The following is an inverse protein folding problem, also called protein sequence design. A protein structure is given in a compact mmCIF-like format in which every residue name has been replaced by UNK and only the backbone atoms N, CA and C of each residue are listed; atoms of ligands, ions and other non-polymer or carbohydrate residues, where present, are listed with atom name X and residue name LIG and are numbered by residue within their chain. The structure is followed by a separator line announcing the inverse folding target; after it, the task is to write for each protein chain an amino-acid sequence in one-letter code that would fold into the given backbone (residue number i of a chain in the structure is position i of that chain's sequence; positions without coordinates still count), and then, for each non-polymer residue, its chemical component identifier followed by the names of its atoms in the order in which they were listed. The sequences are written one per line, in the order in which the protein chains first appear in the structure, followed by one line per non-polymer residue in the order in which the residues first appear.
data_IF_488858699259
#
_entry.id   IF_488858699259
#
_cell.length_a   1.000
_cell.length_b   1.000
_cell.length_c   1.000
_cell.angle_alpha   90.00
_cell.angle_beta   90.00
_cell.angle_gamma   90.00
#
_symmetry.space_group_name_H-M   'P 1'
#
loop_
_entity.id
_entity.type
_entity.pdbx_description
1 polymer ?
#
# COMPACT_ATOMS: atom_id res chain seq x y z
N UNK A 1 -15.83 44.32 18.48
CA UNK A 1 -15.03 43.39 17.25
C UNK A 1 -13.63 43.29 18.12
N UNK A 2 -14.08 42.27 17.60
CA UNK A 2 -12.53 40.91 18.44
C UNK A 2 -11.14 41.18 17.25
N UNK A 3 -10.06 42.12 17.67
CA UNK A 3 -9.14 42.16 17.31
C UNK A 3 -8.57 40.74 16.44
N UNK A 4 -8.59 40.58 15.42
CA UNK A 4 -7.99 39.40 14.89
C UNK A 4 -6.32 39.38 15.11
N UNK A 5 -5.55 38.72 16.05
CA UNK A 5 -4.39 38.89 15.93
C UNK A 5 -3.64 38.12 14.70
N UNK A 6 -3.03 38.58 14.07
CA UNK A 6 -2.26 37.99 13.01
C UNK A 6 -0.94 37.50 13.66
N UNK A 7 -0.30 36.37 13.50
CA UNK A 7 0.75 35.83 13.92
C UNK A 7 1.45 35.71 12.50
N UNK A 8 3.45 36.26 12.46
CA UNK A 8 3.76 36.25 11.48
C UNK A 8 4.74 34.99 11.72
N UNK A 9 4.76 34.09 10.84
CA UNK A 9 5.98 32.87 11.28
C UNK A 9 6.56 32.63 9.77
N UNK A 10 8.09 32.72 9.70
CA UNK A 10 8.84 32.94 8.50
C UNK A 10 8.85 30.75 7.89
N UNK A 11 9.09 31.03 6.84
CA UNK A 11 8.35 30.54 5.77
C UNK A 11 9.16 28.51 6.57
N UNK A 12 10.38 29.05 7.10
CA UNK A 12 11.32 27.59 7.58
C UNK A 12 11.42 27.37 8.59
N UNK A 13 10.64 28.16 9.31
CA UNK A 13 10.13 27.84 10.93
C UNK A 13 8.49 27.01 10.51
N UNK A 14 7.63 27.49 9.80
CA UNK A 14 6.70 26.80 9.38
C UNK A 14 6.66 25.23 8.68
N UNK A 15 7.34 25.33 7.80
CA UNK A 15 8.15 24.04 7.58
C UNK A 15 8.67 23.28 8.35
N UNK A 16 9.29 23.57 9.34
CA UNK A 16 9.65 22.67 10.24
C UNK A 16 9.02 22.10 11.57
N UNK A 17 7.99 22.96 11.38
CA UNK A 17 6.68 22.66 12.74
C UNK A 17 5.66 22.03 12.86
N UNK A 18 5.26 22.24 10.64
CA UNK A 18 4.22 21.73 9.91
C UNK A 18 4.29 20.98 9.05
N UNK A 19 5.60 20.56 8.64
CA UNK A 19 6.13 19.93 7.17
C UNK A 19 5.97 21.53 5.97
N UNK A 20 6.08 21.02 4.54
CA UNK A 20 6.04 21.48 3.29
C UNK A 20 5.04 21.71 3.48
N UNK A 21 5.06 23.69 2.81
CA UNK A 21 3.86 23.58 2.47
C UNK A 21 3.86 24.58 0.67
N UNK A 22 2.37 24.78 0.21
CA UNK A 22 2.27 25.40 -1.51
C UNK A 22 3.51 26.26 -1.80
N UNK A 23 4.13 25.23 -2.98
CA UNK A 23 5.44 26.18 -3.42
C UNK A 23 6.77 25.81 -2.97
N UNK A 24 6.65 24.91 -1.66
CA UNK A 24 7.77 24.83 -1.27
C UNK A 24 8.34 22.92 -1.65
N UNK A 25 10.04 23.22 -2.31
CA UNK A 25 10.55 22.48 -2.99
C UNK A 25 11.12 20.88 -1.81
N UNK A 26 11.08 20.09 -2.07
CA UNK A 26 11.30 19.17 -1.05
C UNK A 26 12.35 18.14 -2.08
N UNK A 27 13.91 17.70 -1.11
CA UNK A 27 14.69 16.99 -2.29
C UNK A 27 14.04 14.81 -1.85
N UNK A 28 13.74 14.68 -2.98
CA UNK A 28 13.85 13.33 -2.55
C UNK A 28 15.21 11.79 -2.13
N UNK A 29 15.02 11.85 -0.81
CA UNK A 29 16.12 11.01 -0.54
C UNK A 29 17.41 11.81 -0.79
N UNK A 30 18.35 10.90 -0.98
CA UNK A 30 19.80 10.94 -1.97
C UNK A 30 19.84 11.45 -3.54
N UNK A 31 18.90 11.55 -3.76
CA UNK A 31 18.47 11.69 -5.78
C UNK A 31 18.87 13.42 -5.46
N UNK A 32 18.79 13.71 -7.05
CA UNK A 32 19.22 14.99 -7.20
C UNK A 32 17.46 15.51 -7.71
N UNK A 33 16.54 14.63 -7.70
CA UNK A 33 15.04 14.86 -8.08
C UNK A 33 14.80 16.09 -6.40
N UNK A 34 14.04 16.91 -7.12
CA UNK A 34 13.21 17.52 -5.95
C UNK A 34 11.49 17.77 -6.30
N UNK A 35 11.14 17.47 -5.74
CA UNK A 35 9.23 17.63 -5.61
C UNK A 35 9.09 18.93 -5.37
N UNK A 36 7.88 19.62 -5.69
CA UNK A 36 7.15 21.20 -5.40
C UNK A 36 5.34 20.68 -4.87
N UNK A 37 5.34 21.31 -4.12
CA UNK A 37 4.23 20.82 -3.02
C UNK A 37 2.93 22.14 -4.25
N UNK A 38 2.03 20.96 -4.66
CA UNK A 38 0.74 21.90 -5.00
C UNK A 38 -0.31 22.72 -4.57
N UNK A 39 -0.49 21.60 -3.35
CA UNK A 39 -1.46 22.06 -2.66
C UNK A 39 -1.54 21.82 -1.35
N UNK A 40 -2.18 22.50 -0.39
CA UNK A 40 -1.74 22.47 1.24
C UNK A 40 -3.45 22.71 1.41
N UNK A 41 -3.71 21.11 1.84
CA UNK A 41 -5.27 21.31 2.27
C UNK A 41 -5.05 21.51 3.70
N UNK A 42 -4.69 21.90 4.75
CA UNK A 42 -5.01 22.15 6.15
C UNK A 42 -4.98 24.15 6.04
N UNK A 43 -6.00 24.55 6.77
CA UNK A 43 -6.00 25.77 7.14
C UNK A 43 -4.73 26.52 7.35
N UNK A 44 -4.04 27.46 7.36
CA UNK A 44 -2.64 28.29 8.24
C UNK A 44 -3.36 28.99 9.48
N UNK A 45 -2.66 28.18 10.83
CA UNK A 45 -3.32 28.84 11.65
C UNK A 45 -3.87 27.93 12.51
N UNK A 46 -4.56 26.63 12.04
CA UNK A 46 -5.37 25.59 12.27
C UNK A 46 -4.85 24.59 12.26
N UNK A 47 -3.81 24.53 11.79
CA UNK A 47 -2.96 22.98 11.63
C UNK A 47 -2.85 22.20 12.88
N UNK A 48 -2.96 20.77 12.98
CA UNK A 48 -3.10 20.01 14.07
C UNK A 48 -1.89 19.55 14.27
N UNK A 49 -1.53 19.35 15.51
CA UNK A 49 -0.22 18.39 16.04
C UNK A 49 -0.57 17.91 17.61
N UNK A 50 0.31 16.63 17.63
CA UNK A 50 0.45 15.84 18.49
C UNK A 50 1.66 16.39 19.51
N UNK A 51 1.51 16.22 20.66
CA UNK A 51 3.00 16.66 21.39
C UNK A 51 2.74 17.59 22.65
N UNK A 52 3.93 17.64 23.58
CA UNK A 52 3.62 18.86 24.83
C UNK A 52 3.70 20.49 23.84
N UNK A 53 2.69 20.62 24.73
CA UNK A 53 2.43 21.94 24.40
C UNK A 53 1.12 22.15 23.28
N UNK A 54 1.30 21.17 21.85
CA UNK A 54 0.44 20.85 20.66
C UNK A 54 -0.87 21.37 21.11
N UNK A 55 -1.46 21.35 19.92
CA UNK A 55 -2.89 21.76 19.61
C UNK A 55 -3.74 20.45 20.10
N UNK A 56 -3.86 19.36 19.55
CA UNK A 56 -4.37 17.81 19.79
C UNK A 56 -4.40 17.89 21.39
N UNK A 57 -5.64 18.12 21.77
CA UNK A 57 -5.94 18.20 23.32
C UNK A 57 -7.13 18.58 23.47
N UNK A 58 -7.78 17.93 24.52
CA UNK A 58 -9.06 17.93 24.55
C UNK A 58 -9.75 19.25 24.81
N UNK A 59 -10.91 19.59 24.02
CA UNK A 59 -11.00 21.29 23.84
C UNK A 59 -10.57 21.71 23.01
N UNK A 60 -9.82 21.27 22.07
CA UNK A 60 -8.73 22.18 21.25
C UNK A 60 -8.93 21.45 20.02
N UNK A 61 -7.49 20.71 19.42
CA UNK A 61 -8.53 19.94 18.29
C UNK A 61 -8.61 18.68 18.47
N UNK A 62 -8.59 18.33 19.47
CA UNK A 62 -9.54 17.11 19.59
C UNK A 62 -11.17 17.09 20.19
N UNK A 63 -11.88 16.93 19.97
CA UNK A 63 -13.62 16.99 19.94
C UNK A 63 -13.80 15.80 20.95
N UNK A 64 -15.01 16.54 21.74
CA UNK A 64 -15.85 14.95 22.16
C UNK A 64 -16.48 14.13 21.73
N UNK A 65 -16.27 14.24 20.01
CA UNK A 65 -16.96 13.30 19.01
C UNK A 65 -16.77 11.61 19.38
N UNK A 66 -17.15 10.68 19.58
CA UNK A 66 -16.71 9.49 19.83
C UNK A 66 -16.29 8.85 18.40
N UNK A 67 -15.66 7.49 18.42
CA UNK A 67 -15.60 6.83 16.93
C UNK A 67 -16.89 6.71 16.61
N UNK A 68 -18.09 5.96 17.52
CA UNK A 68 -19.13 5.79 16.76
C UNK A 68 -19.82 6.64 16.16
N UNK A 69 -19.63 7.84 16.30
CA UNK A 69 -20.21 9.43 16.07
C UNK A 69 -19.74 9.67 14.75
N UNK A 70 -18.26 9.76 14.67
CA UNK A 70 -17.21 10.10 13.38
C UNK A 70 -16.16 10.33 13.43
N UNK A 71 -15.73 10.12 14.64
CA UNK A 71 -14.29 10.39 14.96
C UNK A 71 -13.45 8.72 14.37
N UNK A 72 -12.56 9.57 13.71
CA UNK A 72 -11.34 8.38 13.27
C UNK A 72 -10.70 7.51 13.68
N UNK A 73 -10.11 6.34 13.42
CA UNK A 73 -9.44 5.21 14.66
C UNK A 73 -8.20 5.82 14.48
N UNK A 74 -7.35 6.54 13.33
CA UNK A 74 -5.98 7.04 13.40
C UNK A 74 -6.38 7.98 12.40
N UNK A 75 -5.07 8.90 12.78
CA UNK A 75 -5.12 10.29 12.20
C UNK A 75 -3.74 10.60 11.72
N UNK A 76 -3.03 10.66 10.73
CA UNK A 76 -1.86 11.12 10.21
C UNK A 76 -1.67 12.47 9.98
N UNK A 77 -0.99 13.39 10.70
CA UNK A 77 -1.18 15.20 10.35
C UNK A 77 -0.08 15.41 9.24
N UNK A 78 -0.61 16.52 8.59
CA UNK A 78 0.97 17.30 7.83
C UNK A 78 1.51 16.54 7.29
N UNK A 79 1.01 15.63 6.47
CA UNK A 79 1.89 14.70 5.69
C UNK A 79 1.91 14.98 4.35
N UNK A 80 3.04 15.10 3.72
CA UNK A 80 3.50 15.41 2.27
C UNK A 80 3.37 13.90 1.34
N UNK A 81 2.31 14.16 0.81
CA UNK A 81 1.18 13.34 -0.03
C UNK A 81 2.51 13.46 -1.10
N UNK A 82 2.88 11.89 -1.81
CA UNK A 82 3.19 11.98 -3.50
C UNK A 82 2.04 11.39 -3.75
N UNK A 83 1.56 11.08 -4.92
CA UNK A 83 0.97 10.36 -5.36
C UNK A 83 0.45 10.77 -7.05
N UNK A 84 -0.11 9.91 -7.34
CA UNK A 84 -0.44 10.12 -9.01
C UNK A 84 -0.82 11.09 -9.62
N UNK A 85 -2.05 12.06 -8.35
CA UNK A 85 -3.07 12.61 -8.35
C UNK A 85 -2.70 14.13 -8.24
N UNK A 86 -1.56 13.99 -7.79
CA UNK A 86 -0.12 15.12 -7.38
C UNK A 86 0.17 14.90 -5.49
N UNK A 87 1.06 16.43 -5.35
CA UNK A 87 1.89 16.38 -4.75
C UNK A 87 1.25 17.47 -3.29
N UNK A 88 0.68 17.02 -2.07
CA UNK A 88 -0.15 17.45 -1.49
C UNK A 88 0.24 17.67 -0.02
N UNK A 89 0.58 18.51 0.62
CA UNK A 89 0.43 18.44 1.97
C UNK A 89 -1.35 18.57 2.44
N UNK A 90 -1.19 17.37 3.58
CA UNK A 90 -2.94 16.78 4.05
C UNK A 90 -2.78 16.32 5.23
N UNK A 91 -3.80 16.33 6.24
CA UNK A 91 -4.00 15.29 6.90
C UNK A 91 -4.92 14.07 6.39
N UNK A 92 -4.51 13.08 6.76
CA UNK A 92 -4.89 11.54 6.27
C UNK A 92 -5.92 10.76 7.79
N UNK A 93 -7.25 10.78 7.64
CA UNK A 93 -7.39 9.85 8.41
C UNK A 93 -8.24 8.43 8.05
N UNK A 94 -7.90 7.53 9.07
CA UNK A 94 -8.00 6.16 8.86
C UNK A 94 -9.03 5.37 9.42
N UNK A 95 -10.08 4.79 9.06
CA UNK A 95 -11.22 4.03 9.93
C UNK A 95 -11.48 2.44 9.12
N UNK A 96 -11.74 2.13 10.15
CA UNK A 96 -12.23 0.58 10.05
C UNK A 96 -11.08 0.02 8.90
N UNK A 97 -9.43 0.16 9.59
CA UNK A 97 -8.12 -0.26 8.25
C UNK A 97 -8.29 0.45 6.93
N UNK A 98 -9.51 1.53 6.67
CA UNK A 98 -9.22 1.86 5.53
C UNK A 98 -8.95 3.59 5.52
N UNK A 99 -8.69 3.74 4.24
CA UNK A 99 -8.66 5.00 4.02
C UNK A 99 -9.78 6.28 4.22
N UNK A 100 -10.06 6.64 5.24
CA UNK A 100 -11.28 7.46 5.75
C UNK A 100 -11.17 8.67 4.62
N UNK A 101 -10.55 9.83 4.96
CA UNK A 101 -10.95 11.09 4.44
C UNK A 101 -9.28 11.76 3.70
N UNK A 102 -9.01 12.38 3.36
CA UNK A 102 -7.68 13.02 2.92
C UNK A 102 -8.01 14.35 2.94
N UNK A 103 -7.25 15.31 3.93
CA UNK A 103 -8.22 17.05 3.90
C UNK A 103 -7.49 17.36 5.38
N UNK A 104 -8.35 18.08 5.53
CA UNK A 104 -8.06 18.91 7.67
C UNK A 104 -8.86 17.92 8.47
N UNK A 105 -7.61 17.14 9.05
CA UNK A 105 -8.09 17.06 10.27
C UNK A 105 -8.54 18.43 11.89
N UNK A 106 -9.10 17.15 12.90
CA UNK A 106 -9.20 18.87 13.61
C UNK A 106 -10.82 18.68 14.42
N UNK A 107 -10.76 19.78 14.98
CA UNK A 107 -11.91 19.47 16.15
C UNK A 107 -13.23 20.51 15.59
N UNK A 108 -14.75 19.86 15.01
CA UNK A 108 -15.14 21.23 14.55
C UNK A 108 -16.26 21.99 15.34
N UNK A 109 -15.79 21.61 16.55
CA UNK A 109 -16.83 22.56 17.43
C UNK A 109 -15.73 23.95 17.40
N UNK A 110 -14.31 24.06 17.03
CA UNK A 110 -13.81 24.80 17.02
C UNK A 110 -13.24 25.62 15.87
N UNK A 111 -12.91 24.70 14.54
CA UNK A 111 -12.34 24.70 13.35
C UNK A 111 -13.50 24.56 12.27
N UNK A 112 -12.80 25.61 11.59
CA UNK A 112 -14.13 25.60 10.14
C UNK A 112 -13.31 24.38 9.21
N UNK A 113 -14.37 24.24 8.26
CA UNK A 113 -13.79 23.24 7.19
C UNK A 113 -13.26 21.90 7.78
N UNK A 114 -13.33 21.35 8.99
CA UNK A 114 -12.79 19.60 9.58
C UNK A 114 -13.20 18.66 8.67
N UNK A 115 -12.47 18.00 7.80
CA UNK A 115 -12.92 16.82 6.90
C UNK A 115 -12.91 15.45 7.90
N UNK A 116 -11.66 15.80 8.90
CA UNK A 116 -11.31 14.30 9.43
C UNK A 116 -11.44 15.23 10.99
N UNK A 117 -12.27 14.19 11.84
CA UNK A 117 -12.70 14.64 13.17
C UNK A 117 -11.65 13.84 14.10
N UNK A 118 -11.00 14.29 14.75
CA UNK A 118 -9.98 13.84 15.90
C UNK A 118 -10.96 13.35 17.26
N UNK A 119 -11.01 12.22 18.03
CA UNK A 119 -11.80 12.37 18.76
C UNK A 119 -10.31 11.70 19.60
N UNK A 120 -11.17 11.15 21.07
CA UNK A 120 -10.35 10.90 22.45
C UNK A 120 -9.80 9.53 22.45
N UNK A 121 -10.25 8.83 21.32
CA UNK A 121 -9.38 7.29 21.02
C UNK A 121 -8.73 7.54 19.49
N UNK A 122 -8.77 8.58 18.84
CA UNK A 122 -7.62 8.68 17.89
C UNK A 122 -6.19 8.40 17.83
N UNK A 123 -5.72 7.65 17.38
CA UNK A 123 -4.42 7.57 17.77
C UNK A 123 -3.79 8.54 16.53
N UNK A 124 -2.39 9.27 17.01
CA UNK A 124 -1.94 10.30 15.90
C UNK A 124 -0.66 9.52 15.67
N UNK A 125 -0.72 9.94 14.25
CA UNK A 125 0.87 9.84 13.98
C UNK A 125 1.21 11.20 13.13
N UNK A 126 2.69 11.69 13.74
CA UNK A 126 3.15 12.80 12.81
C UNK A 126 3.59 12.35 11.69
N UNK A 127 2.93 13.48 10.65
CA UNK A 127 3.85 13.01 9.37
C UNK A 127 4.48 14.09 8.72
N UNK A 128 4.42 15.09 9.86
CA UNK A 128 5.55 16.68 9.71
C UNK A 128 7.22 15.61 9.51
N UNK A 129 7.68 16.36 8.36
CA UNK A 129 8.86 15.90 7.60
C UNK A 129 8.90 14.66 7.26
N UNK A 130 8.26 13.41 7.15
CA UNK A 130 7.90 12.69 6.18
C UNK A 130 7.27 12.50 4.76
N UNK A 131 7.58 11.90 3.96
CA UNK A 131 6.68 11.72 2.77
C UNK A 131 5.81 10.39 2.47
N UNK A 132 4.57 10.56 2.32
CA UNK A 132 3.74 9.50 2.24
C UNK A 132 3.05 9.01 0.82
N UNK A 133 3.34 7.96 0.82
CA UNK A 133 3.14 7.39 -0.69
C UNK A 133 2.30 5.98 0.04
N UNK A 134 1.57 5.41 -1.41
CA UNK A 134 1.11 4.03 -1.75
C UNK A 134 2.09 3.56 -1.27
N UNK A 135 1.83 1.96 -0.36
CA UNK A 135 2.50 1.02 -0.64
C UNK A 135 2.85 0.38 -1.79
N UNK A 136 4.01 -0.32 -1.95
CA UNK A 136 4.80 -0.84 -3.47
C UNK A 136 3.88 -2.07 -2.93
N UNK A 137 3.84 -2.65 -4.22
CA UNK A 137 3.20 -3.97 -4.56
C UNK A 137 4.23 -4.47 -5.67
N UNK A 138 4.77 -6.25 -4.77
CA UNK A 138 5.33 -6.76 -5.79
C UNK A 138 5.08 -8.18 -5.94
N UNK A 139 4.74 -8.05 -7.21
CA UNK A 139 4.23 -9.05 -8.13
C UNK A 139 4.87 -10.17 -8.57
N UNK A 140 6.24 -10.69 -8.21
CA UNK A 140 7.02 -11.95 -8.46
C UNK A 140 7.83 -12.52 -7.08
N UNK A 141 7.31 -12.87 -6.13
CA UNK A 141 8.35 -13.46 -4.85
C UNK A 141 8.47 -14.93 -4.59
N UNK A 142 9.45 -15.31 -4.59
CA UNK A 142 9.69 -16.79 -4.01
C UNK A 142 9.90 -16.69 -2.67
N UNK A 143 8.49 -17.41 -2.39
CA UNK A 143 8.17 -17.62 -0.86
C UNK A 143 9.11 -18.06 -0.53
N UNK A 144 10.56 -17.67 0.41
CA UNK A 144 11.11 -18.78 0.93
C UNK A 144 11.93 -19.00 2.40
N UNK A 145 11.36 -17.88 3.08
CA UNK A 145 11.29 -17.67 4.16
C UNK A 145 10.80 -16.10 4.67
N UNK A 146 9.93 -16.24 6.70
CA UNK A 146 9.31 -15.42 6.53
C UNK A 146 9.81 -13.85 6.66
N UNK A 147 11.34 -14.12 7.11
CA UNK A 147 12.05 -12.45 7.15
C UNK A 147 12.06 -11.71 6.04
N UNK A 148 12.01 -12.40 4.49
CA UNK A 148 11.29 -11.44 3.10
C UNK A 148 10.26 -10.69 3.86
N UNK A 149 9.28 -11.33 4.41
CA UNK A 149 8.16 -10.61 4.61
C UNK A 149 8.47 -9.19 5.45
N UNK A 150 9.61 -9.15 6.65
CA UNK A 150 10.24 -8.11 7.21
C UNK A 150 10.77 -7.17 6.59
N UNK A 151 11.46 -7.13 5.59
CA UNK A 151 12.45 -6.69 5.09
C UNK A 151 11.78 -5.99 4.09
N UNK A 152 10.50 -6.96 3.34
CA UNK A 152 9.39 -5.77 2.58
C UNK A 152 9.09 -4.50 3.02
N UNK A 153 8.21 -5.04 4.02
CA UNK A 153 8.02 -4.34 4.68
C UNK A 153 8.74 -2.73 5.24
N UNK A 154 10.12 -2.97 5.74
CA UNK A 154 11.21 -1.64 5.71
C UNK A 154 11.41 -1.26 4.84
N UNK A 155 11.09 -1.70 3.65
CA UNK A 155 11.33 -1.31 2.10
C UNK A 155 10.27 -0.28 1.59
N UNK A 156 9.03 -0.78 2.08
CA UNK A 156 7.60 0.23 1.71
C UNK A 156 6.88 -0.94 1.09
N UNK A 157 7.11 -1.92 0.80
CA UNK A 157 6.25 -3.04 0.35
C UNK A 157 5.01 -3.15 0.79
N UNK A 158 4.13 -2.99 1.05
CA UNK A 158 2.53 -3.45 1.14
C UNK A 158 2.37 -5.13 1.40
N UNK A 159 2.40 -5.24 -0.37
CA UNK A 159 1.85 -6.31 -0.64
C UNK A 159 2.80 -7.23 -1.87
N UNK A 160 2.41 -8.51 -1.54
CA UNK A 160 3.97 -9.66 -1.88
C UNK A 160 2.40 -10.70 -2.69
N UNK A 161 2.70 -10.85 -4.11
CA UNK A 161 2.24 -11.82 -4.82
C UNK A 161 3.21 -12.42 -5.38
N UNK A 162 3.27 -14.28 -5.70
CA UNK A 162 4.05 -15.16 -5.88
C UNK A 162 3.85 -16.30 -5.45
N UNK A 163 4.50 -17.27 -5.10
CA UNK A 163 4.41 -18.53 -5.29
C UNK A 163 5.87 -18.73 -4.55
N UNK A 164 5.92 -19.99 -3.77
CA UNK A 164 6.80 -21.36 -3.31
C UNK A 164 6.02 -21.99 -1.67
N UNK A 165 6.47 -22.66 -1.26
CA UNK A 165 6.74 -23.67 -0.20
C UNK A 165 7.11 -23.25 1.17
N UNK A 166 7.87 -22.47 0.74
CA UNK A 166 9.31 -21.95 2.06
C UNK A 166 10.64 -22.24 1.94
N UNK A 167 11.57 -22.85 2.67
CA UNK A 167 12.13 -23.84 2.53
C UNK A 167 12.26 -25.34 1.36
N UNK A 168 11.18 -25.38 1.21
CA UNK A 168 10.95 -26.92 0.43
C UNK A 168 11.17 -26.45 -1.07
N UNK A 169 12.22 -27.90 -1.15
CA UNK A 169 12.80 -27.79 -2.67
C UNK A 169 11.85 -28.01 -3.80
N UNK A 170 12.05 -27.57 -4.77
CA UNK A 170 11.29 -27.68 -6.18
C UNK A 170 10.26 -26.95 -6.31
N UNK A 171 9.84 -25.64 -5.33
CA UNK A 171 9.07 -24.67 -5.62
C UNK A 171 9.56 -23.44 -5.50
N UNK A 172 10.85 -23.10 -5.02
CA UNK A 172 11.39 -21.97 -4.62
C UNK A 172 12.35 -21.40 -5.64
N UNK A 173 12.52 -21.96 -6.76
CA UNK A 173 13.15 -21.51 -7.55
C UNK A 173 12.01 -20.71 -8.96
N UNK A 174 10.70 -21.19 -8.44
CA UNK A 174 9.75 -20.84 -9.99
C UNK A 174 8.22 -19.64 -9.44
N UNK A 175 8.41 -19.41 -8.95
CA UNK A 175 7.37 -18.93 -7.74
C UNK A 175 6.07 -18.89 -8.20
N UNK A 176 5.53 -20.19 -7.45
CA UNK A 176 4.66 -21.01 -7.76
C UNK A 176 4.09 -21.90 -6.43
N UNK A 177 2.76 -21.50 -5.61
CA UNK A 177 2.49 -22.70 -4.80
C UNK A 177 1.65 -24.05 -5.83
N UNK A 178 2.23 -25.10 -6.07
CA UNK A 178 1.21 -25.78 -6.69
C UNK A 178 0.32 -26.41 -6.08
N UNK A 179 -0.95 -26.48 -6.31
CA UNK A 179 -1.98 -27.70 -6.07
C UNK A 179 -2.48 -27.35 -4.50
N UNK A 180 -3.82 -27.56 -4.79
CA UNK A 180 -5.00 -27.00 -3.57
C UNK A 180 -4.51 -26.76 -1.63
N UNK A 181 -3.51 -28.02 -2.09
CA UNK A 181 -2.99 -28.57 -0.36
C UNK A 181 -1.97 -27.60 -0.59
N UNK A 182 -1.01 -27.24 -0.87
CA UNK A 182 0.00 -26.47 -0.67
C UNK A 182 -0.42 -25.11 -0.64
N UNK A 183 -1.37 -24.74 -1.08
CA UNK A 183 -1.93 -23.23 -1.72
C UNK A 183 -2.84 -23.28 -0.06
N UNK A 184 -3.31 -23.95 0.43
CA UNK A 184 -4.40 -24.01 1.76
C UNK A 184 -3.08 -23.83 3.21
N UNK A 185 -1.97 -24.31 2.36
CA UNK A 185 -0.71 -24.31 3.82
C UNK A 185 -0.30 -22.77 3.62
N UNK A 186 -0.35 -22.46 3.10
CA UNK A 186 0.71 -21.02 2.20
C UNK A 186 0.16 -19.98 3.11
N UNK A 187 -1.63 -20.08 2.97
CA UNK A 187 -2.49 -19.24 3.15
C UNK A 187 -2.83 -19.32 4.62
N UNK A 188 -2.65 -20.23 5.29
CA UNK A 188 -2.10 -20.13 6.63
C UNK A 188 -1.81 -19.95 7.52
N UNK A 189 -0.41 -20.18 6.79
CA UNK A 189 1.19 -19.07 7.18
C UNK A 189 1.13 -18.10 7.27
N UNK A 190 0.60 -17.81 6.06
CA UNK A 190 0.08 -16.16 6.10
C UNK A 190 -0.66 -15.12 7.06
N UNK A 191 -1.00 -15.94 7.74
CA UNK A 191 -2.44 -15.26 8.87
C UNK A 191 -1.68 -14.41 10.15
N UNK A 192 -0.17 -14.80 9.99
CA UNK A 192 0.11 -13.98 11.26
C UNK A 192 1.09 -12.77 10.76
N UNK A 193 1.16 -12.61 9.49
CA UNK A 193 2.20 -11.04 9.26
C UNK A 193 0.86 -10.34 8.60
N UNK A 194 1.56 -9.03 8.90
CA UNK A 194 0.68 -7.58 8.85
C UNK A 194 1.13 -7.28 7.10
N UNK A 195 1.25 -8.23 6.21
CA UNK A 195 1.21 -7.89 5.27
C UNK A 195 0.21 -8.56 4.18
N UNK A 196 -0.20 -7.99 2.91
CA UNK A 196 -0.97 -8.42 1.95
C UNK A 196 -0.58 -9.57 1.50
N UNK A 197 -1.03 -11.02 1.00
CA UNK A 197 -0.05 -12.06 1.04
C UNK A 197 -0.80 -12.58 -0.19
N UNK A 198 -0.34 -12.82 -1.44
CA UNK A 198 -1.38 -13.92 -2.44
C UNK A 198 -0.12 -14.71 -3.37
N UNK A 199 -0.84 -15.76 -3.14
CA UNK A 199 0.07 -16.77 -3.84
C UNK A 199 -0.86 -17.69 -5.37
N UNK A 200 0.58 -17.61 -6.04
CA UNK A 200 0.24 -18.05 -7.30
C UNK A 200 -0.04 -19.73 -7.63
N UNK A 201 -1.10 -20.36 -8.45
CA UNK A 201 -0.88 -21.49 -8.76
C UNK A 201 -0.19 -22.12 -9.22
N UNK A 202 0.31 -23.11 -9.71
CA UNK A 202 1.21 -23.82 -10.58
C UNK A 202 -0.25 -23.93 -12.19
N UNK A 203 0.41 -22.97 -12.86
CA UNK A 203 -0.09 -22.70 -14.62
C UNK A 203 0.32 -23.97 -15.45
N UNK A 204 1.19 -24.57 -15.46
CA UNK A 204 1.72 -25.81 -16.40
C UNK A 204 0.65 -27.00 -16.27
N UNK A 205 -0.13 -26.72 -16.92
CA UNK A 205 -1.44 -27.62 -17.02
C UNK A 205 -2.23 -27.86 -18.08
N UNK A 206 -2.34 -28.70 -18.91
CA UNK A 206 -3.28 -28.80 -20.19
C UNK A 206 -4.60 -29.16 -19.67
N UNK A 207 -4.82 -29.33 -18.38
CA UNK A 207 -6.25 -29.86 -17.59
C UNK A 207 -6.48 -28.57 -16.60
N UNK A 208 -7.69 -27.97 -17.31
CA UNK A 208 -8.31 -26.69 -16.54
C UNK A 208 -8.74 -27.46 -15.01
N UNK A 209 -9.41 -28.32 -14.96
CA UNK A 209 -9.64 -28.92 -13.75
C UNK A 209 -8.50 -28.88 -12.41
N UNK A 210 -7.27 -28.97 -12.79
CA UNK A 210 -5.94 -28.92 -12.11
C UNK A 210 -5.81 -27.34 -12.18
N UNK A 211 -6.14 -26.45 -12.90
CA UNK A 211 -6.05 -24.95 -12.34
C UNK A 211 -6.88 -24.95 -12.05
N UNK A 212 -8.34 -25.12 -11.91
CA UNK A 212 -9.28 -24.37 -11.33
C UNK A 212 -9.31 -25.08 -9.83
N UNK A 213 -9.03 -26.05 -9.44
CA UNK A 213 -8.85 -26.60 -7.96
C UNK A 213 -7.85 -25.45 -7.22
N UNK A 214 -7.00 -25.26 -7.94
CA UNK A 214 -5.97 -24.33 -7.23
C UNK A 214 -6.63 -22.87 -6.78
N UNK A 215 -7.58 -22.28 -7.83
CA UNK A 215 -7.50 -20.97 -7.89
C UNK A 215 -9.08 -20.96 -7.02
N UNK A 216 -10.00 -22.16 -6.77
CA UNK A 216 -11.00 -22.48 -5.46
C UNK A 216 -9.91 -22.74 -4.28
N UNK A 217 -9.37 -23.58 -3.68
CA UNK A 217 -8.32 -23.21 -3.26
C UNK A 217 -7.61 -22.11 -2.26
N UNK A 218 -7.92 -20.53 -3.06
CA UNK A 218 -7.54 -19.38 -2.71
C UNK A 218 -6.34 -18.73 -3.28
N UNK A 219 -5.75 -19.70 -4.87
CA UNK A 219 -4.57 -18.91 -5.31
C UNK A 219 -5.37 -17.77 -6.13
N UNK A 220 -4.39 -16.50 -6.32
CA UNK A 220 -4.77 -15.38 -6.33
C UNK A 220 -4.59 -15.06 -7.79
N UNK A 221 -4.45 -16.33 -8.59
CA UNK A 221 -3.80 -16.37 -10.15
C UNK A 221 -3.04 -17.78 -10.67
N UNK A 222 -2.77 -17.52 -11.34
CA UNK A 222 -1.31 -19.34 -12.44
C UNK A 222 -0.46 -18.32 -12.76
N UNK A 223 0.71 -19.07 -12.04
CA UNK A 223 2.43 -18.93 -12.66
C UNK A 223 2.63 -19.82 -13.97
N UNK A 224 3.00 -19.57 -14.78
CA UNK A 224 3.56 -20.07 -15.92
C UNK A 224 5.37 -19.96 -15.66
N UNK A 225 6.29 -21.11 -16.18
CA UNK A 225 7.26 -20.76 -16.06
C UNK A 225 7.80 -21.98 -17.07
N UNK A 226 9.01 -21.93 -17.82
CA UNK A 226 8.91 -22.54 -19.16
C UNK A 226 10.11 -24.05 -18.59
N UNK A 227 10.27 -24.13 -17.23
CA UNK A 227 11.49 -24.90 -16.92
C UNK A 227 10.41 -26.13 -17.08
N UNK A 228 8.66 -25.86 -16.60
CA UNK A 228 7.76 -27.30 -16.61
C UNK A 228 6.91 -27.38 -17.37
N UNK A 229 7.64 -26.61 -18.97
CA UNK A 229 6.90 -27.01 -20.11
C UNK A 229 5.54 -25.78 -20.69
N UNK A 230 6.22 -24.46 -20.74
CA UNK A 230 4.85 -23.77 -20.83
C UNK A 230 5.03 -23.74 -22.68
N UNK A 231 3.67 -25.01 -22.94
CA UNK A 231 3.17 -24.85 -24.12
C UNK A 231 2.16 -23.69 -24.85
N UNK A 232 1.73 -23.73 -25.78
CA UNK A 232 0.58 -22.98 -26.05
C UNK A 232 -0.61 -23.51 -25.90
N UNK A 233 -0.74 -24.55 -25.73
CA UNK A 233 -1.69 -25.43 -25.18
C UNK A 233 -2.20 -25.25 -23.56
N UNK A 234 -0.88 -25.20 -22.62
CA UNK A 234 -0.68 -25.24 -20.91
C UNK A 234 -1.29 -23.46 -20.84
N UNK A 235 -1.26 -22.58 -21.95
CA UNK A 235 -0.93 -21.25 -21.65
C UNK A 235 -2.34 -20.93 -22.00
N UNK A 236 -2.97 -21.38 -22.82
CA UNK A 236 -4.50 -21.31 -23.65
C UNK A 236 -5.41 -21.67 -22.02
N UNK A 237 -5.19 -22.79 -21.64
CA UNK A 237 -5.99 -23.50 -20.31
C UNK A 237 -5.76 -22.85 -19.52
N UNK A 238 -4.85 -21.68 -19.03
CA UNK A 238 -4.48 -20.66 -18.33
C UNK A 238 -5.14 -19.65 -18.11
N UNK A 239 -5.57 -19.28 -19.31
CA UNK A 239 -5.80 -18.30 -19.85
C UNK A 239 -7.56 -18.15 -20.11
N UNK A 240 -8.03 -19.58 -20.60
CA UNK A 240 -9.81 -19.71 -20.08
C UNK A 240 -9.81 -19.84 -19.00
N UNK A 241 -8.97 -20.33 -17.79
CA UNK A 241 -9.25 -20.31 -16.33
C UNK A 241 -9.53 -19.25 -15.93
N UNK A 242 -8.39 -18.19 -16.20
CA UNK A 242 -8.35 -17.08 -15.84
C UNK A 242 -9.66 -16.35 -16.18
N UNK A 243 -9.77 -15.99 -17.25
CA UNK A 243 -10.88 -15.37 -17.70
C UNK A 243 -12.27 -15.91 -16.98
N UNK A 244 -12.70 -16.87 -16.84
CA UNK A 244 -13.52 -17.55 -15.80
C UNK A 244 -13.58 -17.31 -14.83
N UNK A 245 -12.51 -16.96 -13.89
CA UNK A 245 -12.72 -16.93 -12.69
C UNK A 245 -12.11 -15.05 -12.40
N UNK A 246 -12.21 -14.72 -13.32
CA UNK A 246 -11.35 -13.49 -13.09
C UNK A 246 -10.00 -13.13 -12.36
N UNK A 247 -9.05 -14.05 -12.56
CA UNK A 247 -8.01 -13.93 -12.07
C UNK A 247 -6.53 -14.00 -13.56
N UNK A 248 -5.27 -13.33 -12.76
CA UNK A 248 -4.05 -13.05 -13.59
C UNK A 248 -3.41 -14.32 -13.72
N UNK A 249 -2.75 -14.16 -14.75
CA UNK A 249 -1.87 -15.40 -15.32
C UNK A 249 -0.63 -14.33 -15.88
N UNK A 250 0.70 -15.00 -15.28
CA UNK A 250 1.79 -14.76 -15.07
C UNK A 250 2.70 -15.62 -15.49
N UNK A 251 3.82 -15.11 -16.67
CA UNK A 251 4.70 -16.36 -17.24
C UNK A 251 6.28 -15.53 -16.91
N UNK A 252 7.19 -16.88 -16.67
CA UNK A 252 8.89 -16.75 -16.52
C UNK A 252 9.14 -16.67 -18.08
N UNK A 253 9.83 -16.16 -18.63
CA UNK A 253 10.55 -16.15 -19.68
C UNK A 253 11.68 -16.35 -19.92
N UNK A 254 12.93 -17.30 -19.99
CA UNK A 254 14.41 -16.53 -19.63
C UNK A 254 14.59 -16.21 -20.47
N UNK A 255 14.42 -16.82 -21.60
CA UNK A 255 15.32 -15.45 -22.78
C UNK A 255 14.56 -15.23 -23.78
N UNK A 256 14.95 -14.08 -24.73
CA UNK A 256 15.07 -13.37 -25.66
C UNK A 256 15.20 -14.50 -26.84
N UNK A 257 16.05 -15.58 -26.80
CA UNK A 257 16.63 -15.78 -27.89
C UNK A 257 16.83 -17.82 -27.76
N UNK A 258 16.80 -18.25 -27.23
CA UNK A 258 16.94 -19.20 -26.57
C UNK A 258 15.16 -20.14 -27.11
N UNK A 259 16.20 -20.97 -28.22
CA UNK A 259 14.84 -21.66 -28.96
C UNK A 259 13.58 -21.06 -29.58
N UNK A 260 14.16 -19.71 -29.82
CA UNK A 260 12.67 -18.85 -30.59
C UNK A 260 11.38 -18.50 -30.26
N UNK A 261 11.29 -19.01 -28.66
CA UNK A 261 9.74 -18.89 -27.81
C UNK A 261 9.33 -17.71 -27.88
N UNK A 262 10.29 -16.48 -27.83
CA UNK A 262 9.51 -15.41 -28.01
C UNK A 262 8.36 -15.24 -28.80
N UNK A 263 8.05 -15.69 -29.63
CA UNK A 263 7.12 -15.99 -30.86
C UNK A 263 5.88 -16.27 -29.66
N UNK A 264 5.98 -17.57 -29.48
CA UNK A 264 5.13 -18.10 -28.45
C UNK A 264 4.39 -17.02 -27.68
N UNK A 265 5.24 -16.63 -26.85
CA UNK A 265 5.02 -15.77 -25.80
C UNK A 265 4.21 -14.54 -26.01
N UNK A 266 4.31 -14.20 -27.22
CA UNK A 266 4.01 -12.81 -27.97
C UNK A 266 2.80 -12.82 -28.14
N UNK A 267 2.05 -13.94 -28.89
CA UNK A 267 0.77 -14.41 -29.55
C UNK A 267 -0.19 -14.73 -28.61
#
# INVERSE_FOLDING_TARGET
MVKIMSYKIDRKTYAQTYGPTRGDRVRLADTELFIEVEKDLTTYGDEVKFGGGKVIRDGMGQSQVRRADGAVDTVITNALIVDWWGIIKADVGIKDGMIFEIGKAGNPDIQDNVDIVIGASTEVIAGEGHILTAGSIDTHIHFICPQQIETALASGITTMLGGGTGPATGTNATTCTPGSFHISRMLQSAEAFPMNLGFFGKGNSTNESNLIDQVEAGACGLKLHEDWGTTPSTINSCLNVADKFDVQVCIHTDTLNEAALLKIHST
#
